data_IF_395782244912
#
_entry.id   IF_395782244912
#
_cell.length_a   1.000
_cell.length_b   1.000
_cell.length_c   1.000
_cell.angle_alpha   90.00
_cell.angle_beta   90.00
_cell.angle_gamma   90.00
#
_symmetry.space_group_name_H-M   'P 1'
#
loop_
_entity.id
_entity.type
_entity.pdbx_description
1 polymer ?
#
# COMPACT_ATOMS: atom_id res chain seq x y z
N UNK A 1 19.36 3.95 -29.63
CA UNK A 1 18.24 3.77 -28.74
C UNK A 1 17.90 2.90 -28.54
N UNK A 2 17.88 1.60 -27.52
CA UNK A 2 16.59 0.55 -27.29
C UNK A 2 15.62 1.45 -27.50
N UNK A 3 14.46 0.50 -28.08
CA UNK A 3 12.98 0.92 -28.37
C UNK A 3 12.59 0.78 -27.15
N UNK A 4 11.83 0.99 -26.46
CA UNK A 4 10.80 1.56 -25.74
C UNK A 4 9.40 1.36 -26.30
N UNK A 5 8.40 0.50 -25.89
CA UNK A 5 7.28 0.26 -26.14
C UNK A 5 6.26 0.29 -24.72
N UNK A 6 5.63 1.03 -24.85
CA UNK A 6 4.22 1.20 -23.83
C UNK A 6 2.69 0.89 -23.83
N UNK A 7 1.84 0.06 -23.03
CA UNK A 7 0.77 -0.13 -22.93
C UNK A 7 0.27 -0.62 -21.56
N UNK A 8 -1.37 -0.15 -21.67
CA UNK A 8 -1.83 -1.11 -21.03
C UNK A 8 -1.54 -1.72 -19.77
N UNK A 9 -1.50 -2.11 -18.28
CA UNK A 9 -1.41 -3.27 -18.06
C UNK A 9 -2.62 -4.38 -17.86
N UNK A 10 -2.92 -5.22 -18.11
CA UNK A 10 -3.27 -6.23 -17.90
C UNK A 10 -3.18 -7.14 -16.79
N UNK A 11 -3.55 -6.83 -15.43
CA UNK A 11 -3.00 -7.37 -14.40
C UNK A 11 -3.20 -9.33 -13.99
N UNK A 12 -3.96 -9.86 -14.79
CA UNK A 12 -3.91 -11.00 -15.23
C UNK A 12 -2.73 -11.92 -16.15
N UNK A 13 -2.43 -11.00 -17.13
CA UNK A 13 -1.80 -11.69 -17.94
C UNK A 13 -0.26 -10.66 -17.48
N UNK A 14 0.05 -9.90 -16.64
CA UNK A 14 1.16 -9.28 -16.28
C UNK A 14 1.49 -9.51 -15.18
N UNK A 15 0.84 -10.45 -14.20
CA UNK A 15 1.36 -10.64 -12.30
C UNK A 15 2.35 -11.01 -12.22
N UNK A 16 3.03 -12.20 -12.79
CA UNK A 16 4.54 -12.61 -12.81
C UNK A 16 5.35 -11.67 -13.28
N UNK A 17 5.15 -11.26 -13.87
CA UNK A 17 6.04 -10.19 -14.49
C UNK A 17 6.41 -8.68 -13.71
N UNK A 18 5.12 -8.59 -13.36
CA UNK A 18 4.79 -7.61 -12.75
C UNK A 18 5.51 -7.80 -11.26
N UNK A 19 5.38 -9.12 -10.29
CA UNK A 19 5.77 -9.20 -9.45
C UNK A 19 7.58 -9.13 -9.42
N UNK A 20 8.18 -9.59 -10.52
CA UNK A 20 9.35 -10.08 -10.66
C UNK A 20 10.03 -8.18 -10.91
N UNK A 21 9.17 -7.53 -11.55
CA UNK A 21 9.61 -5.72 -11.64
C UNK A 21 9.71 -5.47 -10.18
N UNK A 22 8.50 -5.67 -9.25
CA UNK A 22 8.54 -5.19 -7.78
C UNK A 22 9.89 -5.66 -7.25
N UNK A 23 10.07 -6.75 -7.06
CA UNK A 23 11.01 -7.38 -6.48
C UNK A 23 12.38 -6.87 -6.67
N UNK A 24 12.86 -6.49 -7.90
CA UNK A 24 14.04 -5.88 -8.37
C UNK A 24 13.83 -4.66 -8.02
N UNK A 25 12.93 -3.81 -7.95
CA UNK A 25 12.61 -2.51 -8.05
C UNK A 25 12.89 -2.33 -6.19
N UNK A 26 12.37 -3.40 -5.51
CA UNK A 26 12.22 -3.17 -3.85
C UNK A 26 14.00 -4.10 -3.23
N UNK A 27 14.42 -4.71 -3.76
CA UNK A 27 15.61 -5.16 -3.54
C UNK A 27 16.89 -3.73 -3.80
N UNK A 28 16.75 -3.09 -4.66
CA UNK A 28 17.26 -1.48 -5.18
C UNK A 28 17.27 -0.69 -3.68
N UNK A 29 15.98 -0.71 -3.68
CA UNK A 29 15.26 0.48 -2.93
C UNK A 29 15.73 0.10 -1.07
N UNK A 30 14.99 0.68 -0.08
CA UNK A 30 15.13 0.16 1.04
C UNK A 30 13.97 -0.89 1.34
N UNK A 31 14.21 -2.30 1.56
CA UNK A 31 13.05 -2.76 1.18
C UNK A 31 12.23 -2.49 2.82
N UNK A 32 12.69 -2.07 3.67
CA UNK A 32 11.81 -1.56 4.81
C UNK A 32 10.73 -0.55 4.20
N UNK A 33 10.73 0.02 3.10
CA UNK A 33 9.72 0.98 2.89
C UNK A 33 8.67 0.45 2.20
N UNK A 34 7.47 0.88 2.40
CA UNK A 34 5.90 0.99 1.56
C UNK A 34 5.51 1.70 0.05
N UNK A 35 5.18 1.16 -0.49
CA UNK A 35 4.26 -0.19 -0.54
C UNK A 35 5.21 -1.56 -0.16
N UNK A 36 4.57 -2.75 0.15
CA UNK A 36 4.50 -4.03 0.39
C UNK A 36 4.06 -4.73 -1.44
N UNK A 37 4.76 -5.94 -1.32
CA UNK A 37 4.84 -6.57 -2.64
C UNK A 37 2.74 -6.71 -2.70
N UNK A 38 2.20 -7.32 -1.37
CA UNK A 38 1.30 -7.30 -0.92
C UNK A 38 0.33 -6.46 -1.43
N UNK A 39 0.70 -5.08 -0.80
CA UNK A 39 -0.14 -3.74 -0.63
C UNK A 39 -0.26 -3.60 -2.14
N UNK A 40 0.81 -3.68 -3.16
CA UNK A 40 0.66 -3.29 -4.80
C UNK A 40 -0.25 -4.78 -5.26
N UNK A 41 -0.45 -5.73 -4.86
CA UNK A 41 -1.08 -6.35 -5.65
C UNK A 41 -2.95 -5.97 -5.26
N UNK A 42 -2.89 -5.65 -3.79
CA UNK A 42 -4.11 -5.41 -3.28
C UNK A 42 -4.91 -4.36 -4.77
N UNK A 43 -4.08 -3.22 -4.23
CA UNK A 43 -4.34 -2.01 -5.22
C UNK A 43 -4.89 -2.53 -6.63
N UNK A 44 -3.70 -3.34 -7.29
CA UNK A 44 -3.95 -3.62 -8.98
C UNK A 44 -5.58 -4.55 -8.89
N UNK A 45 -5.77 -5.21 -8.28
CA UNK A 45 -7.08 -6.01 -8.10
C UNK A 45 -8.26 -5.11 -7.22
N UNK A 46 -8.18 -3.93 -7.20
CA UNK A 46 -9.23 -2.96 -5.96
C UNK A 46 -10.27 -2.95 -7.60
N UNK A 47 -11.60 -2.91 -7.09
CA UNK A 47 -12.39 -2.00 -8.01
C UNK A 47 -12.70 -0.31 -7.81
N UNK A 48 -12.15 0.12 -7.28
CA UNK A 48 -11.92 1.44 -6.57
C UNK A 48 -11.96 2.65 -7.77
N UNK A 49 -11.13 1.80 -8.91
CA UNK A 49 -10.36 2.34 -10.10
C UNK A 49 -10.50 1.49 -11.31
N UNK A 50 -10.39 2.29 -12.76
CA UNK A 50 -10.50 1.17 -13.57
C UNK A 50 -8.89 0.75 -14.01
N UNK A 51 -8.16 -0.37 -13.85
CA UNK A 51 -7.47 -1.04 -13.75
C UNK A 51 -6.55 -0.59 -15.11
N UNK A 52 -7.46 -1.35 -16.29
CA UNK A 52 -6.85 -1.16 -17.56
C UNK A 52 -6.57 0.67 -17.89
N UNK A 53 -7.37 1.41 -17.91
CA UNK A 53 -7.47 2.82 -17.58
C UNK A 53 -6.32 3.85 -17.20
N UNK A 54 -6.05 3.27 -15.52
CA UNK A 54 -5.55 3.48 -14.68
C UNK A 54 -4.02 3.10 -14.39
N UNK A 55 -3.29 1.72 -15.37
CA UNK A 55 -1.85 1.69 -15.13
C UNK A 55 -1.37 1.55 -16.39
N UNK A 56 -0.35 1.56 -16.75
CA UNK A 56 0.93 1.87 -17.54
C UNK A 56 1.88 1.53 -17.17
N UNK A 57 2.17 0.33 -18.48
CA UNK A 57 3.83 -0.40 -18.23
C UNK A 57 4.56 -0.24 -19.59
N UNK A 58 5.84 0.13 -19.61
CA UNK A 58 6.64 0.30 -20.37
C UNK A 58 8.07 -1.02 -20.17
N UNK A 59 7.96 -1.70 -21.31
CA UNK A 59 8.60 -2.95 -21.75
C UNK A 59 10.22 -2.19 -22.62
N UNK A 60 10.86 -3.18 -22.49
CA UNK A 60 12.36 -2.85 -23.46
C UNK A 60 12.20 -4.13 -24.65
N UNK A 61 13.23 -3.96 -25.68
CA UNK A 61 13.16 -4.79 -27.00
C UNK A 61 12.73 -6.31 -26.46
N UNK A 62 13.59 -6.70 -24.99
CA UNK A 62 13.30 -8.26 -24.53
C UNK A 62 11.81 -8.37 -24.04
N UNK A 63 10.78 -6.84 -24.10
CA UNK A 63 9.59 -7.70 -23.53
C UNK A 63 9.70 -7.54 -21.71
N UNK A 64 10.46 -6.90 -21.30
CA UNK A 64 10.71 -6.71 -19.93
C UNK A 64 9.93 -5.39 -19.29
N UNK A 65 9.55 -5.47 -18.42
CA UNK A 65 9.03 -4.75 -18.06
C UNK A 65 10.22 -3.88 -17.05
N UNK A 66 10.53 -2.50 -17.24
CA UNK A 66 10.99 -1.25 -17.53
C UNK A 66 10.40 0.11 -16.12
N UNK A 67 9.30 0.19 -16.83
CA UNK A 67 8.93 1.16 -16.28
C UNK A 67 7.01 0.96 -15.53
N UNK A 68 6.79 0.96 -14.44
CA UNK A 68 5.33 0.99 -14.20
C UNK A 68 4.35 2.29 -13.44
N UNK A 69 3.60 2.81 -13.93
CA UNK A 69 2.67 4.21 -13.49
C UNK A 69 1.39 3.71 -13.30
N UNK A 70 0.84 4.21 -11.83
CA UNK A 70 -0.56 3.55 -11.75
C UNK A 70 -0.78 4.91 -10.99
N UNK A 71 -2.13 4.97 -11.39
CA UNK A 71 -2.99 5.92 -10.46
C UNK A 71 -4.01 5.78 -9.69
N UNK A 72 -4.00 5.56 -8.80
CA UNK A 72 -4.93 5.22 -7.53
C UNK A 72 -5.24 6.50 -6.23
N UNK A 73 -6.73 6.16 -5.92
CA UNK A 73 -7.45 6.79 -5.04
C UNK A 73 -7.28 5.72 -3.89
N UNK A 74 -8.09 6.47 -2.86
CA UNK A 74 -8.83 5.28 -1.35
C UNK A 74 -9.72 5.09 -1.57
N UNK A 75 -10.59 6.33 -2.31
CA UNK A 75 -12.56 6.08 -2.74
C UNK A 75 -12.42 7.02 -3.77
N UNK A 76 -13.78 6.28 -4.72
CA UNK A 76 -14.67 6.83 -5.72
C UNK A 76 -14.33 7.98 -5.25
N UNK A 77 -15.37 8.77 -4.51
CA UNK A 77 -15.02 9.85 -4.43
C UNK A 77 -14.49 11.04 -4.20
N UNK A 78 -12.79 10.62 -3.31
CA UNK A 78 -12.27 11.12 -3.39
C UNK A 78 -12.14 12.24 -4.34
N UNK A 79 -11.71 13.45 -3.55
CA UNK A 79 -11.13 14.02 -4.39
C UNK A 79 -9.93 15.01 -4.73
N UNK A 80 -9.14 13.60 -4.89
CA UNK A 80 -7.61 13.51 -4.97
C UNK A 80 -7.28 12.01 -5.81
N UNK A 81 -5.89 12.25 -6.09
CA UNK A 81 -5.46 11.00 -6.94
C UNK A 81 -4.39 11.18 -7.34
N UNK A 82 -3.55 10.03 -7.09
CA UNK A 82 -1.97 9.75 -6.57
C UNK A 82 -1.50 9.48 -8.26
N UNK A 83 -0.51 9.85 -8.38
CA UNK A 83 0.34 8.97 -9.86
C UNK A 83 1.67 8.61 -9.42
N UNK A 84 1.36 7.15 -9.14
CA UNK A 84 2.31 6.44 -8.26
C UNK A 84 2.99 5.87 -9.51
N UNK A 85 4.41 6.10 -9.75
CA UNK A 85 5.58 5.51 -10.82
C UNK A 85 6.77 4.77 -10.49
N UNK A 86 7.00 3.88 -11.20
CA UNK A 86 8.15 3.23 -11.01
C UNK A 86 9.08 2.45 -11.59
N UNK A 87 10.37 2.78 -11.85
CA UNK A 87 11.55 2.03 -13.18
C UNK A 87 12.09 1.25 -12.29
N UNK A 88 12.40 -0.18 -13.13
CA UNK A 88 13.59 -1.14 -12.62
C UNK A 88 14.68 -0.51 -12.83
N UNK A 89 15.68 -1.36 -11.42
CA UNK A 89 16.87 -0.35 -11.79
C UNK A 89 17.67 -0.98 -13.16
N UNK A 90 18.71 0.47 -12.87
CA UNK A 90 19.50 0.46 -13.86
C UNK A 90 18.70 0.74 -15.21
N UNK A 91 17.38 1.02 -15.46
CA UNK A 91 16.42 1.19 -16.42
C UNK A 91 16.19 3.19 -16.57
N UNK A 92 16.89 3.29 -15.26
CA UNK A 92 15.56 4.83 -15.40
C UNK A 92 17.02 6.15 -16.39
N UNK A 93 15.88 6.55 -17.27
CA UNK A 93 16.48 7.36 -18.28
C UNK A 93 15.78 8.53 -18.02
N UNK A 94 16.13 9.86 -18.52
CA UNK A 94 15.51 11.20 -18.33
C UNK A 94 14.14 11.00 -19.41
N UNK A 95 14.12 10.47 -20.77
CA UNK A 95 13.22 10.38 -21.37
C UNK A 95 12.10 9.64 -21.06
N UNK A 96 12.77 7.98 -20.33
CA UNK A 96 11.28 6.66 -19.52
C UNK A 96 10.71 7.73 -18.78
N UNK A 97 11.37 8.59 -17.98
CA UNK A 97 10.50 8.98 -16.41
C UNK A 97 9.60 10.10 -17.08
N UNK A 98 10.51 10.84 -18.11
CA UNK A 98 9.05 12.25 -18.77
C UNK A 98 7.88 11.65 -19.11
N UNK A 99 8.35 10.78 -19.77
CA UNK A 99 7.04 9.76 -20.42
C UNK A 99 6.20 9.21 -19.58
N UNK A 100 6.68 8.66 -18.72
CA UNK A 100 5.43 8.21 -17.68
C UNK A 100 5.06 9.16 -16.77
N UNK A 101 5.59 10.44 -16.76
CA UNK A 101 5.28 11.69 -15.96
C UNK A 101 4.18 12.24 -17.26
N UNK A 102 4.10 12.46 -17.88
CA UNK A 102 3.12 13.04 -18.93
C UNK A 102 1.47 11.84 -19.26
N UNK A 103 1.96 10.81 -19.54
CA UNK A 103 0.99 9.69 -19.09
C UNK A 103 0.11 10.16 -18.06
N UNK A 104 0.73 9.86 -16.91
CA UNK A 104 0.38 9.96 -15.45
C UNK A 104 -0.57 11.44 -15.58
N UNK A 105 0.14 12.30 -15.39
CA UNK A 105 -0.55 13.98 -15.28
C UNK A 105 -1.68 14.00 -16.59
N UNK A 106 -1.77 13.21 -17.82
CA UNK A 106 -2.51 13.26 -18.80
C UNK A 106 -3.85 12.94 -18.32
N UNK A 107 -3.88 11.22 -17.66
CA UNK A 107 -4.80 10.64 -17.07
C UNK A 107 -5.68 11.57 -16.04
N UNK A 108 -4.37 12.25 -15.14
CA UNK A 108 -4.73 12.30 -13.88
C UNK A 108 -6.10 13.81 -14.38
N UNK A 109 -5.53 14.52 -15.84
CA UNK A 109 -6.26 15.49 -15.86
C UNK A 109 -7.39 14.72 -16.49
N UNK A 110 -7.58 13.63 -17.10
CA UNK A 110 -8.82 13.53 -18.19
C UNK A 110 -9.65 12.70 -16.91
N UNK A 111 -9.53 11.95 -15.66
CA UNK A 111 -9.57 11.75 -14.51
C UNK A 111 -10.67 12.96 -13.44
N UNK A 112 -9.93 14.14 -13.57
CA UNK A 112 -10.49 15.02 -12.94
C UNK A 112 -11.83 16.06 -13.77
N UNK A 113 -11.47 16.03 -15.28
CA UNK A 113 -12.83 16.48 -16.22
C UNK A 113 -14.20 15.68 -15.53
N UNK A 114 -13.94 14.66 -14.96
CA UNK A 114 -15.36 14.00 -14.29
C UNK A 114 -15.73 14.24 -13.01
N UNK A 115 -15.10 15.23 -12.63
CA UNK A 115 -15.25 15.33 -10.50
C UNK A 115 -15.92 16.68 -10.64
N UNK A 116 -16.27 17.23 -9.54
CA UNK A 116 -17.26 18.24 -9.34
C UNK A 116 -16.13 19.30 -8.97
N UNK A 117 -15.59 20.49 -8.71
CA UNK A 117 -15.21 21.70 -7.23
C UNK A 117 -13.53 21.11 -7.35
N UNK A 118 -12.54 21.34 -6.58
CA UNK A 118 -11.45 20.70 -6.85
C UNK A 118 -11.12 20.16 -6.64
N UNK A 119 -9.88 19.47 -6.87
CA UNK A 119 -9.35 18.45 -7.45
C UNK A 119 -7.93 18.40 -7.04
N UNK A 120 -7.36 17.37 -6.49
CA UNK A 120 -5.84 17.39 -6.42
C UNK A 120 -4.83 16.31 -6.89
N UNK A 121 -3.92 16.37 -7.71
CA UNK A 121 -3.13 15.69 -7.80
C UNK A 121 -2.02 15.41 -7.34
N UNK A 122 -1.32 14.51 -7.05
CA UNK A 122 -0.09 14.11 -6.14
C UNK A 122 0.78 13.07 -7.17
N UNK A 123 1.52 13.60 -7.16
CA UNK A 123 2.79 12.38 -7.74
C UNK A 123 3.87 12.53 -6.57
N UNK A 124 4.04 10.39 -6.11
CA UNK A 124 4.98 10.29 -5.63
C UNK A 124 6.03 9.35 -6.55
N UNK A 125 6.95 8.38 -6.21
CA UNK A 125 7.77 7.41 -6.76
C UNK A 125 8.61 8.33 -7.77
N UNK A 126 8.12 8.46 -8.82
CA UNK A 126 8.95 9.10 -9.98
C UNK A 126 9.68 10.84 -9.33
N UNK A 127 9.38 10.94 -8.17
CA UNK A 127 9.67 12.23 -7.69
C UNK A 127 10.86 12.44 -7.07
N UNK A 128 11.36 11.10 -6.79
CA UNK A 128 12.53 11.31 -6.33
C UNK A 128 14.20 11.08 -7.16
N UNK A 129 13.78 11.30 -9.03
CA UNK A 129 14.67 11.78 -9.66
C UNK A 129 15.00 13.16 -10.03
N UNK A 130 16.04 14.28 -9.88
CA UNK A 130 16.34 15.99 -9.81
C UNK A 130 15.13 16.06 -10.98
N UNK A 131 15.75 15.79 -11.94
CA UNK A 131 14.93 16.48 -13.48
C UNK A 131 13.27 16.33 -13.54
N UNK A 132 12.78 15.48 -12.59
CA UNK A 132 11.27 15.49 -12.21
C UNK A 132 10.59 16.72 -11.66
N UNK A 133 11.65 17.58 -10.92
CA UNK A 133 11.56 18.54 -10.63
C UNK A 133 10.83 19.50 -11.36
N UNK A 134 11.59 19.45 -12.18
CA UNK A 134 11.76 20.37 -13.79
C UNK A 134 10.82 20.48 -14.37
N UNK A 135 10.07 19.06 -14.86
CA UNK A 135 8.97 18.58 -15.08
C UNK A 135 7.62 19.05 -14.60
N UNK A 136 7.74 18.65 -13.05
CA UNK A 136 6.30 18.75 -12.41
C UNK A 136 6.04 20.33 -12.46
N UNK A 137 7.13 21.30 -11.91
CA UNK A 137 7.31 22.52 -11.72
C UNK A 137 6.77 23.10 -12.88
N UNK A 138 7.13 22.74 -14.48
CA UNK A 138 6.85 23.35 -15.17
C UNK A 138 4.95 23.03 -15.64
N UNK A 139 4.19 22.05 -15.27
CA UNK A 139 3.03 21.10 -15.13
C UNK A 139 1.96 21.75 -14.09
N UNK A 140 2.68 23.17 -13.23
CA UNK A 140 2.30 22.96 -12.23
C UNK A 140 1.96 22.95 -11.15
N UNK A 141 2.80 21.67 -10.97
CA UNK A 141 3.03 20.86 -9.60
C UNK A 141 3.85 21.84 -8.80
N UNK A 142 3.47 22.17 -7.10
CA UNK A 142 4.13 22.35 -6.08
C UNK A 142 4.97 21.14 -5.25
N UNK A 143 6.16 21.47 -4.45
CA UNK A 143 6.65 20.38 -3.71
C UNK A 143 5.40 20.95 -2.76
N UNK A 144 4.93 19.10 -2.25
CA UNK A 144 5.05 19.24 -0.68
C UNK A 144 6.10 19.36 0.50
N UNK A 145 6.13 20.19 0.98
CA UNK A 145 6.79 20.24 2.26
C UNK A 145 6.18 19.64 2.94
N UNK A 146 7.22 18.69 4.10
CA UNK A 146 6.80 17.60 4.89
C UNK A 146 6.04 18.33 6.06
N UNK A 147 4.78 17.99 5.97
CA UNK A 147 4.57 18.39 6.80
C UNK A 147 4.66 18.37 8.48
N UNK A 148 5.54 19.15 9.31
CA UNK A 148 6.47 18.86 10.65
C UNK A 148 5.37 18.59 11.92
N UNK A 149 4.19 18.29 11.61
CA UNK A 149 2.89 18.16 12.27
C UNK A 149 2.47 16.45 11.86
N UNK A 150 2.27 16.44 10.36
CA UNK A 150 1.69 14.92 9.98
C UNK A 150 2.86 14.33 8.85
N UNK A 151 3.67 13.52 9.51
CA UNK A 151 4.44 12.62 8.40
C UNK A 151 3.88 10.92 8.84
N UNK A 152 4.75 10.42 7.52
CA UNK A 152 5.11 9.08 8.03
C UNK A 152 5.84 8.56 9.17
N UNK A 153 5.20 8.00 10.01
CA UNK A 153 6.24 6.88 10.98
C UNK A 153 6.75 5.23 10.64
N UNK A 154 7.96 5.11 10.41
CA UNK A 154 7.41 3.25 10.10
C UNK A 154 8.43 3.14 11.60
N UNK A 155 7.77 1.67 11.99
CA UNK A 155 8.11 0.87 13.09
C UNK A 155 8.66 -0.27 12.49
N UNK A 156 9.93 -0.97 13.70
CA UNK A 156 10.16 -1.68 13.72
C UNK A 156 10.61 -2.63 15.08
N UNK A 157 10.13 -4.09 14.79
CA UNK A 157 10.01 -4.76 16.11
C UNK A 157 10.51 -6.46 15.68
N UNK A 158 11.60 -6.70 16.54
CA UNK A 158 12.53 -7.95 16.87
C UNK A 158 11.53 -8.70 16.95
N UNK A 159 11.20 -9.49 16.15
CA UNK A 159 10.11 -10.89 16.31
C UNK A 159 11.37 -12.27 17.36
N UNK A 160 12.54 -11.76 17.64
CA UNK A 160 13.41 -12.83 18.72
C UNK A 160 12.87 -12.50 19.97
N UNK A 161 12.48 -11.45 19.99
CA UNK A 161 11.81 -11.23 21.36
C UNK A 161 10.60 -11.93 21.76
N UNK A 162 10.23 -11.98 23.06
CA UNK A 162 8.95 -11.97 23.20
C UNK A 162 7.40 -11.77 22.99
N UNK A 163 6.58 -12.59 22.40
CA UNK A 163 5.53 -11.58 21.97
C UNK A 163 4.25 -11.96 22.83
N UNK A 164 3.52 -10.87 23.21
CA UNK A 164 2.59 -11.63 24.04
C UNK A 164 1.67 -12.31 23.04
N UNK A 165 0.71 -13.32 23.88
CA UNK A 165 -0.36 -13.92 23.87
C UNK A 165 -1.29 -13.19 23.58
N UNK A 166 -2.53 -12.93 22.43
CA UNK A 166 -3.66 -12.12 22.98
C UNK A 166 -4.41 -12.29 23.84
N UNK A 167 -4.61 -11.44 24.52
CA UNK A 167 -5.55 -11.05 25.46
C UNK A 167 -7.00 -10.84 25.14
N UNK A 168 -8.22 -10.85 25.57
CA UNK A 168 -9.07 -10.36 25.04
C UNK A 168 -10.02 -10.29 26.53
N UNK A 169 -10.90 -9.34 26.23
CA UNK A 169 -12.51 -9.55 27.33
C UNK A 169 -12.95 -11.02 27.09
N UNK A 170 -13.98 -11.53 28.21
CA UNK A 170 -14.59 -12.68 28.48
C UNK A 170 -15.83 -12.32 27.41
N UNK A 171 -15.78 -13.33 26.22
CA UNK A 171 -16.69 -13.47 25.47
C UNK A 171 -16.47 -13.07 23.97
N UNK A 172 -15.21 -12.11 23.84
CA UNK A 172 -14.52 -12.32 22.65
C UNK A 172 -13.48 -13.02 22.39
N UNK A 173 -13.43 -13.51 20.89
CA UNK A 173 -12.32 -14.47 20.33
C UNK A 173 -11.54 -13.84 19.07
N UNK A 174 -10.47 -14.40 18.97
CA UNK A 174 -9.40 -13.87 17.93
C UNK A 174 -9.66 -15.17 17.04
N UNK A 175 -10.11 -14.73 15.97
CA UNK A 175 -9.26 -16.09 14.34
C UNK A 175 -9.27 -15.69 13.27
N UNK A 176 -8.17 -16.45 12.35
CA UNK A 176 -8.31 -16.10 11.24
C UNK A 176 -9.70 -16.13 10.40
N UNK A 177 -9.72 -14.91 9.20
CA UNK A 177 -11.11 -15.39 8.07
C UNK A 177 -10.25 -16.73 7.56
N UNK A 178 -12.01 -17.46 6.91
CA UNK A 178 -11.78 -18.63 6.38
C UNK A 178 -12.47 -18.68 5.68
N UNK A 179 -13.09 -17.81 5.38
CA UNK A 179 -14.38 -18.48 4.08
C UNK A 179 -14.85 -16.93 3.53
N UNK A 180 -15.68 -17.27 2.46
CA UNK A 180 -16.21 -16.02 1.52
C UNK A 180 -17.33 -15.08 2.29
N UNK A 181 -18.50 -15.78 3.42
CA UNK A 181 -19.21 -14.89 3.91
C UNK A 181 -18.16 -13.92 5.16
N UNK A 182 -17.48 -14.83 6.21
CA UNK A 182 -16.67 -13.72 6.63
C UNK A 182 -15.80 -12.50 6.02
N UNK A 183 -15.54 -12.33 4.95
CA UNK A 183 -14.88 -11.58 4.09
C UNK A 183 -16.11 -10.53 3.85
N UNK A 184 -17.37 -10.85 3.28
CA UNK A 184 -18.34 -9.97 3.46
C UNK A 184 -18.47 -8.90 5.22
N UNK A 185 -18.58 -9.93 5.80
CA UNK A 185 -18.43 -9.39 7.67
C UNK A 185 -17.24 -8.53 7.44
N UNK A 186 -15.88 -8.82 7.26
CA UNK A 186 -14.93 -8.02 7.19
C UNK A 186 -15.12 -6.64 6.26
N UNK A 187 -16.01 -6.93 4.56
CA UNK A 187 -16.04 -5.46 4.32
C UNK A 187 -17.24 -4.77 4.59
N UNK A 188 -17.34 -4.95 5.91
CA UNK A 188 -18.07 -3.93 6.75
C UNK A 188 -17.98 -3.69 7.51
N UNK A 189 -17.04 -3.77 8.51
CA UNK A 189 -15.69 -3.64 9.08
C UNK A 189 -14.75 -2.25 8.82
N UNK A 190 -14.39 -2.73 7.34
CA UNK A 190 -13.42 -2.01 6.87
C UNK A 190 -13.95 -0.55 5.92
N UNK A 191 -15.14 -0.92 5.69
CA UNK A 191 -15.76 0.45 4.80
C UNK A 191 -15.23 0.81 3.44
N UNK A 192 -14.45 0.13 3.30
CA UNK A 192 -13.84 -0.48 1.93
C UNK A 192 -14.15 -0.63 0.95
N UNK A 193 -14.06 -0.15 -0.52
CA UNK A 193 -15.46 -1.01 -1.75
C UNK A 193 -14.40 -2.49 -1.96
N UNK A 194 -15.48 -3.12 -2.13
CA UNK A 194 -15.39 -4.33 -2.37
C UNK A 194 -14.24 -4.91 -2.87
N UNK A 195 -13.52 -5.66 -2.62
CA UNK A 195 -12.42 -6.39 -2.99
C UNK A 195 -12.55 -7.51 -4.50
N UNK A 196 -12.14 -7.54 -5.49
CA UNK A 196 -12.46 -8.47 -6.23
C UNK A 196 -13.15 -9.98 -5.73
N UNK A 197 -13.72 -10.55 -5.74
CA UNK A 197 -13.91 -12.03 -5.21
C UNK A 197 -13.16 -12.63 -5.41
N UNK A 198 -12.25 -13.00 -6.54
CA UNK A 198 -11.45 -13.78 -7.17
C UNK A 198 -10.11 -13.66 -6.14
N UNK A 199 -9.73 -12.28 -6.07
CA UNK A 199 -9.04 -12.12 -4.74
C UNK A 199 -9.25 -12.44 -3.79
N UNK A 200 -10.11 -12.40 -3.07
CA UNK A 200 -10.30 -12.59 -1.66
C UNK A 200 -10.51 -14.25 -1.86
N UNK A 201 -10.27 -15.28 -2.29
CA UNK A 201 -9.91 -16.55 -2.06
C UNK A 201 -8.35 -16.84 -2.09
N UNK A 202 -8.09 -15.80 -2.69
CA UNK A 202 -6.24 -16.31 -2.81
C UNK A 202 -5.86 -15.27 -1.62
N UNK A 203 -5.99 -14.37 -1.20
CA UNK A 203 -5.63 -13.70 0.39
C UNK A 203 -6.46 -14.57 1.64
N UNK A 204 -7.22 -15.51 1.50
CA UNK A 204 -7.73 -16.83 2.43
C UNK A 204 -6.77 -17.65 2.67
N UNK A 205 -6.39 -18.04 1.19
CA UNK A 205 -5.86 -19.33 1.23
C UNK A 205 -3.92 -19.54 0.60
N UNK A 206 -3.89 -17.73 0.87
CA UNK A 206 -2.82 -17.64 0.58
C UNK A 206 -1.52 -18.39 2.09
N UNK A 207 -0.52 -18.39 2.23
CA UNK A 207 0.46 -18.79 3.28
C UNK A 207 1.67 -17.61 3.48
N UNK A 208 1.38 -16.17 2.48
CA UNK A 208 2.00 -15.46 2.56
C UNK A 208 1.44 -14.12 3.27
N UNK A 209 -0.24 -14.30 3.25
CA UNK A 209 -0.79 -12.98 3.59
C UNK A 209 -2.11 -13.82 4.97
N UNK A 210 -2.27 -12.82 6.06
CA UNK A 210 -3.61 -13.70 7.05
C UNK A 210 -3.73 -12.22 7.24
N UNK A 211 -5.28 -12.15 7.84
CA UNK A 211 -6.15 -11.33 8.61
C UNK A 211 -6.72 -12.06 9.79
N UNK A 212 -6.76 -11.13 10.55
CA UNK A 212 -6.97 -12.25 11.89
C UNK A 212 -8.06 -10.93 12.09
N UNK A 213 -9.14 -11.25 12.55
CA UNK A 213 -10.37 -10.64 13.66
C UNK A 213 -10.60 -11.11 14.71
N UNK A 214 -11.61 -9.58 15.21
CA UNK A 214 -11.61 -10.82 16.78
C UNK A 214 -13.36 -9.99 16.80
N UNK A 215 -14.34 -11.25 16.85
CA UNK A 215 -14.97 -11.41 17.15
C UNK A 215 -15.75 -11.40 18.58
N UNK A 216 -16.70 -10.10 18.54
CA UNK A 216 -17.61 -9.71 19.77
C UNK A 216 -18.40 -10.89 20.52
N UNK A 217 -19.19 -10.63 21.44
CA UNK A 217 -20.11 -11.75 21.74
C UNK A 217 -21.36 -12.08 21.02
N UNK A 218 -21.75 -10.74 20.26
CA UNK A 218 -22.92 -10.76 19.03
C UNK A 218 -22.42 -11.54 17.70
N UNK A 219 -21.35 -11.47 18.06
CA UNK A 219 -20.84 -12.50 16.29
C UNK A 219 -20.20 -11.46 15.64
N UNK A 220 -20.33 -9.89 16.24
CA UNK A 220 -19.48 -8.95 15.02
C UNK A 220 -18.03 -9.18 14.93
N UNK A 221 -17.90 -8.85 13.77
CA UNK A 221 -16.54 -8.01 13.87
C UNK A 221 -16.23 -6.49 14.04
N UNK A 222 -15.15 -6.69 15.43
CA UNK A 222 -14.89 -5.20 15.67
C UNK A 222 -13.78 -4.96 15.69
N UNK A 223 -12.60 -5.75 15.28
CA UNK A 223 -11.32 -5.48 15.27
C UNK A 223 -10.26 -6.53 14.18
N UNK A 224 -9.08 -5.86 13.55
CA UNK A 224 -8.57 -6.88 12.82
C UNK A 224 -7.08 -6.48 12.98
N UNK A 225 -6.65 -7.18 12.20
CA UNK A 225 -5.00 -7.12 11.81
C UNK A 225 -4.54 -8.08 10.90
N UNK A 226 -4.09 -7.32 9.72
CA UNK A 226 -3.71 -7.42 8.30
C UNK A 226 -2.18 -8.17 8.92
N UNK A 227 -1.77 -9.01 8.34
CA UNK A 227 -0.06 -9.15 8.26
C UNK A 227 0.30 -9.96 7.20
N UNK A 228 1.58 -9.45 6.43
CA UNK A 228 2.07 -10.71 5.10
C UNK A 228 3.90 -10.42 5.21
N UNK A 229 4.51 -11.63 4.43
CA UNK A 229 5.35 -11.50 4.27
C UNK A 229 5.40 -11.48 2.78
N UNK A 230 6.56 -11.72 2.15
CA UNK A 230 7.26 -12.19 0.90
C UNK A 230 8.34 -12.71 1.00
N UNK A 231 8.24 -14.36 0.49
CA UNK A 231 9.46 -15.52 0.33
C UNK A 231 10.40 -14.95 -0.95
N UNK A 232 9.86 -14.85 -1.41
CA UNK A 232 10.70 -14.00 -2.89
C UNK A 232 11.60 -12.92 -2.57
N UNK A 233 11.09 -12.01 -2.18
CA UNK A 233 12.08 -10.68 -1.30
C UNK A 233 13.12 -11.39 -0.03
N UNK A 234 12.84 -12.17 0.38
CA UNK A 234 13.49 -12.18 1.72
C UNK A 234 14.54 -13.66 1.09
N UNK A 235 14.40 -14.31 0.07
CA UNK A 235 15.41 -15.60 -1.07
C UNK A 235 16.64 -14.20 -2.02
N UNK A 236 16.45 -13.15 -2.07
CA UNK A 236 17.13 -12.07 -2.75
C UNK A 236 17.91 -11.24 -1.93
N UNK A 237 17.11 -10.77 -0.79
CA UNK A 237 17.64 -10.20 0.25
C UNK A 237 18.27 -9.90 1.76
N UNK A 238 18.14 -11.49 1.91
CA UNK A 238 18.03 -12.26 3.05
C UNK A 238 17.99 -11.48 4.47
N UNK A 239 16.58 -10.94 4.28
CA UNK A 239 16.23 -9.76 4.83
C UNK A 239 14.41 -10.55 5.62
N UNK A 240 14.64 -11.30 6.83
CA UNK A 240 13.47 -11.82 6.87
C UNK A 240 12.17 -10.74 7.59
N UNK A 241 11.53 -9.49 6.30
CA UNK A 241 10.76 -8.82 6.96
C UNK A 241 9.61 -9.23 6.82
N UNK A 242 8.53 -9.37 7.46
CA UNK A 242 7.18 -9.61 8.11
C UNK A 242 6.87 -7.99 8.10
N UNK A 243 5.26 -7.59 7.51
CA UNK A 243 4.41 -6.34 7.63
C UNK A 243 3.21 -6.66 8.34
N UNK A 244 3.59 -5.45 9.56
CA UNK A 244 1.69 -5.50 9.72
C UNK A 244 0.85 -4.70 8.65
N UNK A 245 0.10 -4.77 7.83
CA UNK A 245 -0.34 -4.13 7.20
C UNK A 245 -1.33 -3.20 7.11
N UNK A 246 -2.51 -3.41 8.43
CA UNK A 246 -3.43 -2.74 8.73
C UNK A 246 -3.76 -3.36 10.24
N UNK A 247 -3.68 -2.38 11.44
CA UNK A 247 -4.63 -3.03 12.29
C UNK A 247 -5.73 -1.78 12.63
N UNK A 248 -6.97 -2.12 12.75
CA UNK A 248 -8.07 -0.91 13.40
C UNK A 248 -8.69 -1.98 14.20
N UNK A 249 -9.57 -1.07 14.82
CA UNK A 249 -10.59 -1.44 16.19
C UNK A 249 -11.49 -0.35 15.89
N UNK A 250 -13.17 -0.85 15.99
CA UNK A 250 -14.74 0.28 15.71
C UNK A 250 -14.29 0.89 16.61
N UNK A 251 -14.49 2.16 16.51
CA UNK A 251 -14.56 3.53 17.33
C UNK A 251 -14.97 3.63 18.77
N UNK A 252 -16.63 2.44 18.62
CA UNK A 252 -17.06 1.73 19.83
C UNK A 252 -16.72 0.95 20.68
N UNK A 253 -15.67 -0.07 20.38
CA UNK A 253 -15.20 -0.97 20.89
C UNK A 253 -13.65 -0.52 21.04
N UNK A 254 -13.09 0.72 20.73
CA UNK A 254 -11.72 0.98 21.54
C UNK A 254 -11.82 1.03 23.05
N UNK A 255 -10.14 1.18 23.80
CA UNK A 255 -10.04 1.06 24.83
C UNK A 255 -10.43 -0.58 25.45
N UNK A 256 -10.70 -1.20 24.77
CA UNK A 256 -10.97 -2.67 25.33
C UNK A 256 -9.70 -3.87 25.15
N UNK A 257 -8.30 -3.10 24.85
CA UNK A 257 -7.46 -3.90 24.53
C UNK A 257 -7.45 -4.81 23.15
N UNK A 258 -8.70 -4.74 22.21
CA UNK A 258 -9.16 -5.51 21.40
C UNK A 258 -8.01 -5.49 19.99
N UNK A 259 -7.46 -4.13 19.43
CA UNK A 259 -6.55 -4.09 18.60
C UNK A 259 -4.80 -4.24 18.89
N UNK A 260 -4.69 -4.08 20.27
CA UNK A 260 -3.46 -5.19 21.03
C UNK A 260 -3.73 -6.49 21.00
N UNK A 261 -4.83 -6.86 21.25
CA UNK A 261 -5.05 -8.40 20.89
C UNK A 261 -5.14 -9.43 19.28
N UNK A 262 -5.39 -8.08 18.56
CA UNK A 262 -5.48 -8.82 17.09
C UNK A 262 -3.58 -8.20 16.79
N UNK A 263 -3.20 -7.14 16.83
CA UNK A 263 -1.66 -7.07 16.70
C UNK A 263 -0.69 -7.87 16.81
N UNK A 264 -0.89 -8.65 18.40
CA UNK A 264 -0.52 -9.61 18.87
C UNK A 264 -0.53 -10.92 17.81
N UNK A 265 -1.67 -11.12 17.67
CA UNK A 265 -2.20 -12.72 16.56
C UNK A 265 -1.61 -12.19 15.41
N UNK A 266 -1.27 -11.28 14.91
CA UNK A 266 -0.66 -11.02 13.61
C UNK A 266 1.64 -11.17 13.60
N UNK A 267 1.82 -10.48 14.92
CA UNK A 267 2.97 -10.87 15.42
C UNK A 267 3.47 -12.40 15.42
N UNK A 268 2.76 -13.07 15.87
CA UNK A 268 2.53 -14.20 16.23
C UNK A 268 2.65 -14.99 15.31
N UNK A 269 1.56 -14.89 14.13
CA UNK A 269 1.71 -15.53 12.28
C UNK A 269 3.51 -14.86 11.51
N UNK A 270 3.47 -13.67 11.89
CA UNK A 270 4.75 -13.50 11.35
C UNK A 270 6.17 -14.11 11.87
N UNK A 271 6.35 -14.70 12.95
CA UNK A 271 6.98 -15.16 13.75
C UNK A 271 6.58 -16.58 13.42
N UNK A 272 5.82 -17.44 12.94
CA UNK A 272 5.87 -18.69 12.56
C UNK A 272 5.85 -18.65 11.06
N UNK A 273 5.27 -17.99 10.46
CA UNK A 273 6.24 -18.12 9.07
C UNK A 273 7.82 -17.68 8.78
N UNK A 274 8.70 -17.28 10.06
CA UNK A 274 9.58 -17.00 9.97
C UNK A 274 10.63 -16.02 9.58
N UNK A 275 9.35 -14.93 9.80
CA UNK A 275 10.10 -13.65 9.89
C UNK A 275 10.76 -13.49 11.46
N UNK A 276 11.79 -12.47 10.62
CA UNK A 276 12.88 -11.97 11.74
C UNK A 276 12.30 -10.53 12.48
N UNK A 277 11.68 -9.60 11.60
CA UNK A 277 11.58 -8.11 11.80
C UNK A 277 9.96 -7.83 11.53
N UNK A 278 9.62 -7.60 12.29
CA UNK A 278 7.85 -6.91 11.75
C UNK A 278 8.38 -5.05 11.86
N UNK A 279 7.54 -5.15 10.44
CA UNK A 279 7.60 -3.87 10.10
C UNK A 279 6.02 -3.17 10.39
N UNK A 280 6.00 -1.97 10.05
CA UNK A 280 4.70 -1.49 10.01
C UNK A 280 4.80 0.34 9.38
N UNK A 281 3.57 0.93 9.80
CA UNK A 281 4.04 2.68 9.04
C UNK A 281 2.38 3.35 9.18
N UNK A 282 2.19 4.18 9.89
CA UNK A 282 1.26 4.83 10.55
C UNK A 282 1.72 6.38 10.08
N UNK A 283 0.79 7.62 10.20
CA UNK A 283 1.02 8.82 10.41
C UNK A 283 1.02 9.32 11.68
N UNK A 284 1.98 10.17 12.23
CA UNK A 284 2.54 10.85 13.42
C UNK A 284 1.63 11.43 14.04
N UNK A 285 0.14 11.83 13.55
CA UNK A 285 -0.74 12.28 13.83
C UNK A 285 -1.90 11.31 14.32
N UNK A 286 -1.77 10.19 14.48
CA UNK A 286 -2.48 8.45 14.59
C UNK A 286 -2.19 7.97 16.41
N UNK A 287 -2.16 8.92 17.21
CA UNK A 287 -1.72 8.58 18.36
C UNK A 287 -2.09 7.58 19.21
N UNK A 288 -3.41 6.97 18.52
CA UNK A 288 -3.78 6.01 19.51
C UNK A 288 -3.17 4.52 18.73
N UNK A 289 -2.39 4.99 17.46
CA UNK A 289 -2.05 3.92 16.62
C UNK A 289 -0.08 4.30 17.27
N UNK A 290 0.14 4.96 17.84
CA UNK A 290 1.50 5.24 17.80
C UNK A 290 1.88 4.79 19.00
N UNK A 291 0.76 5.07 20.14
CA UNK A 291 0.62 4.73 21.56
C UNK A 291 0.83 3.22 21.28
N UNK A 292 -0.14 2.30 20.66
CA UNK A 292 -0.19 1.00 21.05
C UNK A 292 1.10 0.11 20.26
N UNK A 293 1.78 0.83 19.49
CA UNK A 293 3.12 0.24 18.38
C UNK A 293 4.12 0.84 19.66
N UNK A 294 4.24 1.65 20.65
CA UNK A 294 5.39 1.82 21.34
C UNK A 294 5.33 1.06 22.42
N UNK A 295 3.85 0.76 23.27
CA UNK A 295 3.28 -0.35 23.99
C UNK A 295 3.64 -1.65 24.11
N UNK A 296 3.31 -1.94 22.55
CA UNK A 296 3.62 -3.10 22.16
C UNK A 296 5.04 -3.07 21.55
N UNK A 297 6.52 -2.61 21.92
CA UNK A 297 7.70 -2.39 22.05
C UNK A 297 8.27 -2.91 20.58
N UNK A 298 7.78 -1.64 19.80
CA UNK A 298 7.89 -1.48 18.30
C UNK A 298 9.26 0.13 19.02
N UNK A 299 9.89 -0.21 17.90
CA UNK A 299 10.72 1.05 17.85
C UNK A 299 10.33 2.26 16.45
N UNK A 300 10.38 3.23 16.41
CA UNK A 300 10.55 3.68 15.11
C UNK A 300 11.67 3.93 14.62
N UNK A 301 11.79 4.07 13.07
CA UNK A 301 12.95 3.62 12.15
C UNK A 301 13.00 4.98 11.25
N UNK A 302 14.02 5.67 10.83
CA UNK A 302 13.96 6.49 10.04
C UNK A 302 14.11 5.97 8.76
N UNK A 303 13.47 6.25 7.53
CA UNK A 303 13.64 5.88 6.13
C UNK A 303 13.30 7.35 5.31
N UNK A 304 14.11 7.38 4.88
CA UNK A 304 14.42 8.53 3.72
C UNK A 304 13.65 8.20 2.39
N UNK A 305 12.52 8.92 2.62
CA UNK A 305 11.28 9.54 2.34
C UNK A 305 11.92 10.22 1.03
N UNK A 306 11.22 10.30 -0.42
CA UNK A 306 11.72 11.24 -1.81
C UNK A 306 10.25 12.31 -1.53
N UNK A 307 11.03 13.54 -2.05
CA UNK A 307 9.69 14.42 -2.11
C UNK A 307 8.38 14.45 -2.84
N UNK A 308 7.14 14.60 -2.25
CA UNK A 308 6.01 14.32 -3.14
C UNK A 308 5.54 16.12 -3.36
N UNK A 309 4.86 15.87 -4.72
CA UNK A 309 3.87 16.80 -5.54
C UNK A 309 2.94 16.58 -5.20
N UNK A 310 2.18 18.00 -5.23
CA UNK A 310 1.05 18.32 -5.60
C UNK A 310 0.79 19.21 -6.66
N UNK A 311 -0.75 19.43 -7.54
CA UNK A 311 -1.62 20.24 -8.00
C UNK A 311 -2.68 20.39 -8.07
N UNK A 312 -3.26 21.29 -7.72
CA UNK A 312 -5.12 21.79 -8.07
C UNK A 312 -5.45 21.87 -9.26
N UNK A 313 -6.52 21.07 -9.77
CA UNK A 313 -7.15 21.69 -10.84
C UNK A 313 -8.28 21.75 -10.61
N UNK A 314 -8.93 22.86 -11.07
CA UNK A 314 -9.67 23.60 -10.78
C UNK A 314 -10.94 22.87 -11.72
N UNK A 315 -11.79 22.06 -11.81
CA UNK A 315 -12.83 21.84 -12.27
C UNK A 315 -14.58 22.47 -12.45
N UNK A 316 -14.55 22.88 -13.59
CA UNK A 316 -15.60 23.65 -13.50
C UNK A 316 -17.10 22.54 -14.14
N UNK A 317 -18.12 23.25 -13.08
CA UNK A 317 -19.12 22.00 -13.98
C UNK A 317 -19.52 21.92 -15.46
N UNK A 318 -19.23 21.23 -15.75
CA UNK A 318 -19.99 20.32 -17.10
C UNK A 318 -21.17 21.14 -16.50
N UNK A 319 -22.14 22.06 -17.82
CA UNK A 319 -23.26 22.71 -18.11
C UNK A 319 -24.26 21.23 -18.84
#
# INVERSE_FOLDING_TARGET
MEIITSRSCDYQKDQKSLVDFWLDYRVASDVRMYPTIWRIRLLLTSRVWNQEKDTQIWENESGQIIGFVMLWRRHPISSYIVIDGFVRPGSATQELILEMLQWGDSRANDIAKGQEGEFSVYVAGLSQYDFSAIFLGKHGYSIILSNPEEHDIYFSKSLQNKISAPSLPSGYEIRKLQNTDDLEAYQTLYGFAKVNPHHQKELIESDEYSHFVVVNPNGEFVAYCECSICRAEWERTNHKIGWIDYVETRPEQQKKGLGRAALSAGLLKLREWGAETAMLITISTNTPAVTLYNRTGFDSVEITEYPSYQKQIAVSKIE
#
